data_IF_471797121240
#
_entry.id   IF_471797121240
#
_cell.length_a   1.000
_cell.length_b   1.000
_cell.length_c   1.000
_cell.angle_alpha   90.00
_cell.angle_beta   90.00
_cell.angle_gamma   90.00
#
_symmetry.space_group_name_H-M   'P 1'
#
loop_
_entity.id
_entity.type
_entity.pdbx_description
1 polymer ?
#
# COMPACT_ATOMS: atom_id res chain seq x y z
N UNK A 1 -31.02 39.41 -2.04
CA UNK A 1 -31.84 38.30 -1.30
C UNK A 1 -30.31 37.84 -0.02
N UNK A 2 -31.49 37.63 1.14
CA UNK A 2 -30.35 36.95 1.54
C UNK A 2 -29.89 35.48 1.43
N UNK A 3 -29.04 35.17 1.64
CA UNK A 3 -28.25 33.91 0.85
C UNK A 3 -29.01 32.72 1.72
N UNK A 4 -29.86 31.76 1.01
CA UNK A 4 -30.27 30.84 1.36
C UNK A 4 -29.43 30.12 1.86
N UNK A 5 -30.03 29.54 3.07
CA UNK A 5 -29.68 28.53 4.15
C UNK A 5 -28.84 27.34 3.52
N UNK A 6 -27.75 26.52 3.89
CA UNK A 6 -27.54 25.88 3.14
C UNK A 6 -28.07 24.11 2.73
N UNK A 7 -28.85 24.18 4.16
CA UNK A 7 -30.00 23.07 3.51
C UNK A 7 -31.46 23.47 2.61
N UNK A 8 -31.26 24.50 2.35
CA UNK A 8 -32.38 25.54 1.19
C UNK A 8 -31.43 25.40 -0.08
N UNK A 9 -30.49 25.42 -0.11
CA UNK A 9 -29.80 25.50 -1.94
C UNK A 9 -29.61 23.89 -2.41
N UNK A 10 -30.05 24.06 -3.81
CA UNK A 10 -29.91 22.74 -4.79
C UNK A 10 -28.84 23.27 -5.07
N UNK A 11 -27.49 22.28 -4.73
CA UNK A 11 -26.26 22.89 -5.38
C UNK A 11 -26.22 22.01 -6.53
N UNK A 12 -26.66 22.33 -7.86
CA UNK A 12 -26.36 21.54 -8.98
C UNK A 12 -25.59 22.95 -9.96
N UNK A 13 -24.52 22.75 -10.41
CA UNK A 13 -24.28 23.79 -11.69
C UNK A 13 -25.31 23.37 -12.94
N UNK A 14 -26.20 24.34 -12.81
CA UNK A 14 -27.31 23.64 -14.22
C UNK A 14 -26.70 24.09 -15.73
N UNK A 15 -25.99 24.83 -15.80
CA UNK A 15 -25.03 25.37 -17.09
C UNK A 15 -24.29 24.21 -17.27
N UNK A 16 -23.45 23.62 -16.62
CA UNK A 16 -22.63 22.47 -17.01
C UNK A 16 -23.26 21.46 -16.75
N UNK A 17 -24.17 20.82 -15.94
CA UNK A 17 -24.95 19.31 -15.35
C UNK A 17 -25.49 19.00 -16.66
N UNK A 18 -26.67 20.09 -17.30
CA UNK A 18 -27.27 19.86 -18.35
C UNK A 18 -27.30 19.46 -19.70
N UNK A 19 -25.63 19.77 -20.04
CA UNK A 19 -25.00 19.69 -20.99
C UNK A 19 -25.05 18.09 -20.69
N UNK A 20 -24.23 17.80 -19.71
CA UNK A 20 -23.88 15.74 -19.83
C UNK A 20 -24.93 15.03 -20.11
N UNK A 21 -24.74 13.89 -20.30
CA UNK A 21 -26.09 12.15 -20.64
C UNK A 21 -26.45 12.48 -18.98
N UNK A 22 -25.79 12.53 -17.97
CA UNK A 22 -26.66 12.59 -16.37
C UNK A 22 -27.63 13.91 -16.47
N UNK A 23 -27.23 15.04 -17.48
CA UNK A 23 -28.29 16.24 -17.04
C UNK A 23 -29.48 16.23 -17.89
N UNK A 24 -29.42 14.89 -19.12
CA UNK A 24 -30.61 14.63 -19.74
C UNK A 24 -31.54 13.78 -19.40
N UNK A 25 -31.12 12.92 -17.82
CA UNK A 25 -32.22 12.56 -17.11
C UNK A 25 -33.13 13.60 -16.57
N UNK A 26 -34.03 12.79 -15.62
CA UNK A 26 -34.76 14.24 -14.66
C UNK A 26 -34.41 13.30 -13.32
N UNK A 27 -34.22 14.22 -11.87
CA UNK A 27 -33.68 13.94 -10.95
C UNK A 27 -34.09 12.44 -9.99
N UNK A 28 -35.64 12.38 -10.52
CA UNK A 28 -36.68 11.51 -10.16
C UNK A 28 -35.91 10.07 -10.88
N UNK A 29 -35.49 10.10 -11.96
CA UNK A 29 -34.76 8.95 -12.33
C UNK A 29 -33.64 8.06 -11.38
N UNK A 30 -32.88 9.26 -10.92
CA UNK A 30 -31.42 8.52 -10.03
C UNK A 30 -32.04 8.68 -8.38
N UNK A 31 -32.63 9.65 -7.82
CA UNK A 31 -32.96 10.14 -6.87
C UNK A 31 -34.36 9.80 -6.30
N UNK A 32 -35.09 9.09 -7.02
CA UNK A 32 -37.07 9.03 -6.69
C UNK A 32 -37.43 10.37 -6.28
N UNK A 33 -38.47 9.98 -5.33
CA UNK A 33 -38.81 10.92 -4.68
C UNK A 33 -40.49 11.62 -5.92
N UNK A 34 -41.03 12.71 -6.08
CA UNK A 34 -42.55 12.90 -6.71
C UNK A 34 -42.11 14.17 -7.35
N UNK A 35 -42.54 14.65 -8.65
CA UNK A 35 -42.48 15.91 -10.06
C UNK A 35 -43.58 16.65 -8.91
N UNK A 36 -43.28 16.86 -7.70
CA UNK A 36 -44.35 18.37 -7.32
C UNK A 36 -43.41 19.52 -6.66
N UNK A 37 -43.65 20.91 -6.74
CA UNK A 37 -43.57 22.23 -6.35
C UNK A 37 -42.84 21.94 -4.75
N UNK A 38 -43.69 21.62 -4.17
CA UNK A 38 -43.66 21.57 -2.49
C UNK A 38 -42.19 20.35 -2.04
N UNK A 39 -41.27 21.26 -1.42
CA UNK A 39 -40.14 20.22 -1.46
C UNK A 39 -40.16 19.09 -0.12
N UNK A 40 -41.05 18.94 0.51
CA UNK A 40 -41.38 18.10 1.40
C UNK A 40 -41.86 17.09 0.86
N UNK A 41 -43.08 17.22 0.08
CA UNK A 41 -43.71 16.24 -0.81
C UNK A 41 -42.62 15.64 -1.85
N UNK A 42 -42.10 16.74 -2.67
CA UNK A 42 -41.18 16.08 -4.20
C UNK A 42 -40.04 15.33 -3.21
N UNK A 43 -39.43 15.02 -2.15
CA UNK A 43 -38.68 14.42 -1.05
C UNK A 43 -39.29 13.66 -0.49
N UNK A 44 -40.39 13.12 -0.39
CA UNK A 44 -40.77 11.60 -0.10
C UNK A 44 -40.76 10.17 -1.03
N UNK A 45 -39.92 9.80 -0.22
CA UNK A 45 -38.91 8.51 -0.74
C UNK A 45 -37.97 8.99 -1.69
N UNK A 46 -37.29 10.38 -1.26
CA UNK A 46 -36.32 10.76 -2.34
C UNK A 46 -35.23 9.60 -1.42
N UNK A 47 -34.07 8.64 -2.66
CA UNK A 47 -32.53 8.82 -2.01
C UNK A 47 -32.09 10.09 -2.01
N UNK A 48 -31.36 9.88 -0.80
CA UNK A 48 -30.14 10.72 -1.09
C UNK A 48 -28.78 10.56 -2.08
N UNK A 49 -28.19 9.35 -1.81
CA UNK A 49 -27.70 8.88 -2.40
C UNK A 49 -27.32 7.80 -3.03
N UNK A 50 -28.05 7.89 -4.49
CA UNK A 50 -27.98 7.13 -5.45
C UNK A 50 -26.90 5.93 -5.72
N UNK A 51 -25.87 6.58 -5.58
CA UNK A 51 -24.73 5.67 -5.93
C UNK A 51 -24.17 4.72 -5.07
N UNK A 52 -24.74 4.33 -3.28
CA UNK A 52 -24.58 3.28 -2.67
C UNK A 52 -25.40 2.60 -3.23
N UNK A 53 -26.70 2.49 -4.22
CA UNK A 53 -27.03 1.77 -4.71
C UNK A 53 -26.90 1.36 -6.17
N UNK A 54 -25.50 1.81 -7.18
CA UNK A 54 -25.38 1.68 -8.24
C UNK A 54 -25.75 0.38 -9.09
N UNK A 55 -26.33 -0.72 -8.70
CA UNK A 55 -27.27 -1.77 -9.14
C UNK A 55 -28.40 -1.34 -9.19
N UNK A 56 -29.31 -0.58 -8.81
CA UNK A 56 -30.13 0.26 -9.06
C UNK A 56 -30.38 1.30 -10.54
N UNK A 57 -29.65 2.13 -9.90
CA UNK A 57 -29.40 3.37 -10.74
C UNK A 57 -28.35 3.64 -11.37
N UNK A 58 -27.41 2.93 -11.69
CA UNK A 58 -26.08 3.15 -12.53
C UNK A 58 -26.07 2.20 -13.92
N UNK A 59 -26.55 0.53 -13.18
CA UNK A 59 -26.41 -0.70 -14.10
C UNK A 59 -26.92 -0.43 -15.46
N UNK A 60 -28.01 0.35 -15.97
CA UNK A 60 -28.38 0.02 -17.19
C UNK A 60 -27.79 0.80 -18.28
N UNK A 61 -26.61 1.71 -17.62
CA UNK A 61 -25.37 2.37 -18.26
C UNK A 61 -23.93 2.03 -17.93
N UNK A 62 -24.20 1.73 -17.10
CA UNK A 62 -22.44 1.79 -16.92
C UNK A 62 -22.67 -0.04 -16.03
N UNK A 63 -23.29 -0.86 -16.50
CA UNK A 63 -23.48 -2.58 -16.02
C UNK A 63 -22.27 -2.72 -15.95
N UNK A 64 -20.74 -2.87 -16.73
CA UNK A 64 -19.47 -3.34 -17.04
C UNK A 64 -19.16 -3.26 -14.96
N UNK A 65 -19.05 -1.27 -14.94
CA UNK A 65 -18.55 -0.98 -13.96
C UNK A 65 -18.88 -1.52 -12.41
N UNK A 66 -20.70 -1.42 -12.36
CA UNK A 66 -21.45 -1.41 -11.41
C UNK A 66 -21.41 -2.93 -10.90
N UNK A 67 -20.94 -3.99 -11.81
CA UNK A 67 -21.09 -5.88 -11.98
C UNK A 67 -19.70 -5.99 -11.18
N UNK A 68 -18.61 -5.34 -11.90
CA UNK A 68 -17.04 -5.66 -11.48
C UNK A 68 -16.79 -4.96 -9.55
N UNK A 69 -17.64 -3.63 -9.34
CA UNK A 69 -16.84 -2.94 -8.62
C UNK A 69 -17.30 -3.18 -6.99
N UNK A 70 -18.11 -4.49 -7.08
CA UNK A 70 -19.00 -5.18 -6.03
C UNK A 70 -17.73 -5.78 -5.67
N UNK A 71 -17.18 -6.61 -6.58
CA UNK A 71 -16.24 -7.04 -5.81
C UNK A 71 -14.60 -6.55 -5.64
N UNK A 72 -15.13 -5.43 -5.90
CA UNK A 72 -13.36 -4.10 -5.56
C UNK A 72 -13.10 -4.19 -4.22
N UNK A 73 -11.66 -4.16 -4.13
CA UNK A 73 -11.35 -3.53 -3.13
C UNK A 73 -11.73 -2.68 -2.48
N UNK A 74 -11.97 -1.31 -2.91
CA UNK A 74 -12.72 0.27 -2.50
C UNK A 74 -14.41 -0.55 -2.39
N UNK A 75 -14.86 -1.40 -2.62
CA UNK A 75 -15.99 -2.27 -2.11
C UNK A 75 -15.80 -2.76 -1.13
N UNK A 76 -15.20 -3.93 -0.73
CA UNK A 76 -15.04 -4.81 -0.32
C UNK A 76 -14.18 -4.76 0.88
N UNK A 77 -13.34 -3.86 0.94
CA UNK A 77 -12.35 -3.86 1.91
C UNK A 77 -11.41 -4.83 2.70
N UNK A 78 -11.88 -5.67 1.46
CA UNK A 78 -11.37 -6.85 1.79
C UNK A 78 -9.40 -7.24 2.45
N UNK A 79 -9.03 -6.11 1.85
CA UNK A 79 -7.44 -6.12 2.81
C UNK A 79 -7.62 -6.04 4.41
N UNK A 80 -8.20 -5.00 4.77
CA UNK A 80 -7.93 -5.19 6.51
C UNK A 80 -8.56 -6.50 6.89
N UNK A 81 -9.80 -6.70 6.71
CA UNK A 81 -10.27 -7.89 6.51
C UNK A 81 -9.37 -9.64 6.70
N UNK A 82 -8.75 -9.64 5.86
CA UNK A 82 -7.29 -10.52 5.28
C UNK A 82 -6.26 -10.40 6.97
N UNK A 83 -6.05 -8.76 6.39
CA UNK A 83 -5.05 -8.97 8.20
C UNK A 83 -5.82 -9.20 9.12
N UNK A 84 -6.97 -8.95 9.99
CA UNK A 84 -7.09 -8.79 11.20
C UNK A 84 -7.85 -10.15 11.45
N UNK A 85 -8.39 -10.67 10.32
CA UNK A 85 -8.57 -12.54 10.58
C UNK A 85 -7.42 -13.28 11.05
N UNK A 86 -6.23 -13.00 10.14
CA UNK A 86 -5.03 -13.83 10.15
C UNK A 86 -4.38 -13.26 11.53
N UNK A 87 -4.27 -12.36 12.60
CA UNK A 87 -3.94 -11.91 13.42
C UNK A 87 -5.24 -12.25 14.60
N UNK A 88 -6.10 -12.61 14.09
CA UNK A 88 -7.04 -12.85 14.99
C UNK A 88 -7.75 -14.47 15.67
N UNK A 89 -6.97 -15.16 14.68
CA UNK A 89 -6.82 -17.40 14.76
C UNK A 89 -8.30 -17.79 15.47
N UNK A 90 -9.11 -16.77 16.20
CA UNK A 90 -10.16 -17.52 16.70
C UNK A 90 -11.73 -16.48 15.54
N UNK A 91 -11.10 -16.84 14.60
CA UNK A 91 -12.92 -17.00 13.88
C UNK A 91 -14.01 -17.71 13.83
N UNK A 92 -14.80 -17.82 13.90
CA UNK A 92 -15.61 -17.23 13.86
C UNK A 92 -16.41 -16.36 15.58
N UNK A 93 -15.79 -17.02 16.15
CA UNK A 93 -16.45 -16.45 17.68
C UNK A 93 -16.02 -15.17 18.01
N UNK A 94 -14.75 -14.53 17.97
CA UNK A 94 -14.66 -13.15 18.32
C UNK A 94 -15.09 -12.50 16.43
N UNK A 95 -15.87 -12.51 16.21
CA UNK A 95 -16.29 -11.90 14.80
C UNK A 95 -17.25 -10.74 14.92
N UNK A 96 -18.39 -11.14 15.90
CA UNK A 96 -18.88 -9.92 15.83
C UNK A 96 -18.56 -8.83 17.09
N UNK A 97 -17.99 -8.40 17.41
CA UNK A 97 -16.94 -7.57 18.31
C UNK A 97 -15.69 -7.21 17.00
N UNK A 98 -14.99 -7.99 16.42
CA UNK A 98 -13.94 -7.17 15.11
C UNK A 98 -15.21 -6.67 14.21
N UNK A 99 -16.62 -7.25 13.69
CA UNK A 99 -17.39 -6.42 12.96
C UNK A 99 -17.61 -5.01 13.91
N UNK A 100 -18.04 -5.06 14.91
CA UNK A 100 -18.51 -3.84 15.71
C UNK A 100 -17.46 -2.87 15.46
N UNK A 101 -16.28 -3.69 15.93
CA UNK A 101 -14.62 -2.74 16.20
C UNK A 101 -15.07 -2.23 14.23
N UNK A 102 -14.58 -2.95 13.43
CA UNK A 102 -14.47 -2.39 12.06
C UNK A 102 -15.36 -0.95 11.98
N UNK A 103 -16.38 -1.52 11.99
CA UNK A 103 -17.93 -0.72 11.61
C UNK A 103 -17.59 0.87 12.37
N UNK A 104 -17.29 1.01 13.18
CA UNK A 104 -16.79 2.14 14.21
C UNK A 104 -15.49 2.79 13.25
N UNK A 105 -14.45 1.86 13.58
CA UNK A 105 -13.23 2.51 12.89
C UNK A 105 -12.79 2.51 11.40
N UNK A 106 -12.89 1.54 10.92
CA UNK A 106 -12.24 1.53 9.54
C UNK A 106 -13.02 1.52 8.33
N UNK A 107 -14.37 1.55 8.44
CA UNK A 107 -15.52 1.00 7.73
C UNK A 107 -15.99 2.32 6.71
N UNK A 108 -15.28 3.77 7.55
CA UNK A 108 -15.50 5.18 7.10
C UNK A 108 -14.62 5.29 5.75
N UNK A 109 -13.81 4.41 5.44
CA UNK A 109 -12.98 4.57 4.07
C UNK A 109 -13.80 3.89 3.32
N UNK A 110 -15.29 2.73 3.20
CA UNK A 110 -15.76 2.53 2.29
C UNK A 110 -16.05 3.68 1.41
N UNK A 111 -16.31 3.21 -0.52
CA UNK A 111 -16.70 3.95 -1.03
C UNK A 111 -17.56 4.03 -1.98
N UNK A 112 -17.97 4.76 -2.59
CA UNK A 112 -19.43 4.71 -3.40
C UNK A 112 -19.05 5.23 -5.03
N UNK A 113 -19.21 4.93 -5.92
CA UNK A 113 -19.59 5.93 -6.87
C UNK A 113 -19.49 7.18 -6.89
N UNK A 114 -20.04 7.82 -6.36
CA UNK A 114 -20.25 9.16 -5.79
C UNK A 114 -18.92 10.05 -5.30
N UNK A 115 -18.99 8.90 -4.61
CA UNK A 115 -17.54 9.38 -3.54
C UNK A 115 -16.37 9.37 -4.30
N UNK A 116 -16.35 8.90 -5.49
CA UNK A 116 -15.34 9.64 -6.34
C UNK A 116 -15.92 10.33 -7.64
N UNK A 117 -16.57 10.28 -8.10
CA UNK A 117 -17.07 10.80 -9.92
C UNK A 117 -18.14 11.79 -9.30
N UNK A 118 -18.05 12.27 -7.72
CA UNK A 118 -19.13 13.82 -8.00
C UNK A 118 -19.17 14.11 -6.36
N UNK A 119 -19.14 14.19 -5.52
CA UNK A 119 -18.52 14.67 -4.42
C UNK A 119 -16.91 13.84 -3.31
N UNK A 120 -16.66 14.99 -2.40
CA UNK A 120 -15.87 14.18 -1.51
C UNK A 120 -16.17 13.18 -0.58
N UNK A 121 -15.49 12.23 -0.41
CA UNK A 121 -16.05 11.37 0.43
C UNK A 121 -16.58 11.98 2.24
N UNK A 122 -17.37 10.98 2.78
CA UNK A 122 -18.31 11.70 3.53
C UNK A 122 -17.62 11.77 4.89
N UNK A 123 -16.20 11.10 4.90
CA UNK A 123 -14.99 11.11 6.45
C UNK A 123 -14.45 12.08 6.57
N UNK A 124 -14.20 13.44 5.31
CA UNK A 124 -13.84 14.08 5.14
C UNK A 124 -14.72 15.47 5.24
N UNK A 125 -15.57 15.26 5.22
CA UNK A 125 -16.97 16.06 5.31
C UNK A 125 -18.12 16.18 4.24
N UNK A 126 -17.59 15.79 2.98
CA UNK A 126 -18.33 15.54 1.88
C UNK A 126 -18.50 16.84 0.62
N UNK A 127 -19.31 16.85 0.08
CA UNK A 127 -19.37 18.44 -0.51
C UNK A 127 -19.25 18.29 -2.13
N UNK A 128 -19.73 18.80 -2.77
CA UNK A 128 -19.42 18.36 -4.60
C UNK A 128 -18.22 19.18 -5.16
N UNK A 129 -17.68 18.10 -5.52
CA UNK A 129 -16.27 18.84 -6.59
C UNK A 129 -17.01 20.13 -7.33
N UNK A 130 -17.50 19.94 -8.37
CA UNK A 130 -18.33 20.60 -9.25
C UNK A 130 -19.63 20.84 -9.34
N UNK A 131 -20.52 21.16 -8.26
CA UNK A 131 -21.93 21.05 -8.54
C UNK A 131 -22.57 20.14 -8.58
N UNK A 132 -22.59 18.73 -8.54
CA UNK A 132 -23.04 17.88 -9.12
C UNK A 132 -23.10 17.29 -10.54
N UNK A 133 -22.21 17.86 -10.96
CA UNK A 133 -21.20 17.40 -12.73
C UNK A 133 -20.44 15.81 -12.17
N UNK A 134 -20.52 15.19 -12.53
CA UNK A 134 -20.34 13.67 -12.78
C UNK A 134 -18.47 13.72 -13.66
N UNK A 135 -17.43 13.52 -12.94
CA UNK A 135 -16.71 13.60 -12.80
C UNK A 135 -15.82 12.51 -13.56
N UNK A 136 -15.47 12.27 -14.71
CA UNK A 136 -14.96 11.17 -15.18
C UNK A 136 -13.71 10.62 -14.70
N UNK A 137 -12.88 11.51 -14.26
CA UNK A 137 -11.46 11.50 -14.23
C UNK A 137 -11.40 12.56 -12.51
N UNK A 138 -11.76 11.47 -11.49
CA UNK A 138 -11.83 12.20 -9.84
C UNK A 138 -10.31 13.21 -9.53
N UNK A 139 -11.13 14.33 -9.32
CA UNK A 139 -9.95 15.57 -8.68
C UNK A 139 -8.84 14.42 -7.74
N UNK A 140 -7.76 14.30 -7.59
CA UNK A 140 -7.30 13.68 -7.18
C UNK A 140 -7.00 13.70 -5.34
N UNK A 141 -6.98 14.93 -5.22
CA UNK A 141 -6.52 15.70 -3.48
C UNK A 141 -8.17 15.76 -2.82
N UNK A 142 -9.11 15.79 -3.36
CA UNK A 142 -10.32 16.04 -3.16
C UNK A 142 -11.10 14.49 -2.89
N UNK A 143 -10.67 13.44 -3.95
CA UNK A 143 -11.05 12.13 -3.82
C UNK A 143 -10.23 10.99 -3.85
N UNK A 144 -9.04 10.74 -4.20
CA UNK A 144 -7.76 10.17 -3.55
C UNK A 144 -7.52 9.75 -2.41
N UNK A 145 -6.84 11.55 -2.38
CA UNK A 145 -6.18 11.81 -0.88
C UNK A 145 -7.40 12.20 0.27
N UNK A 146 -8.25 12.20 -0.57
CA UNK A 146 -8.82 12.47 1.03
C UNK A 146 -9.32 11.22 1.88
N UNK A 147 -8.90 9.94 1.48
CA UNK A 147 -8.98 8.78 2.25
C UNK A 147 -7.28 8.06 2.32
N UNK A 148 -6.79 8.38 1.29
CA UNK A 148 -4.82 7.99 1.10
C UNK A 148 -4.03 9.56 1.63
N UNK A 149 -4.70 10.21 2.34
CA UNK A 149 -3.89 11.57 2.40
C UNK A 149 -3.07 11.63 3.71
N UNK A 150 -3.30 11.11 4.53
CA UNK A 150 -2.52 10.92 6.14
C UNK A 150 -1.13 10.50 5.87
N UNK A 151 -0.68 9.06 4.45
CA UNK A 151 0.66 8.73 4.27
C UNK A 151 0.76 8.77 2.85
N UNK A 152 0.02 8.49 1.85
CA UNK A 152 0.32 8.34 0.84
C UNK A 152 0.72 9.51 -0.10
N UNK A 153 -0.52 10.36 0.08
CA UNK A 153 -0.79 11.74 -0.12
C UNK A 153 0.40 12.83 0.54
N UNK A 154 0.93 12.72 1.29
CA UNK A 154 1.98 13.66 2.20
C UNK A 154 3.15 13.32 1.54
N UNK A 155 3.36 12.05 1.34
CA UNK A 155 4.43 11.62 0.44
C UNK A 155 4.48 12.11 -0.91
N UNK A 156 3.51 11.50 -1.76
CA UNK A 156 3.39 11.85 -3.45
C UNK A 156 3.38 13.35 -3.50
N UNK A 157 2.59 14.22 -2.90
CA UNK A 157 2.49 15.66 -2.99
C UNK A 157 3.66 16.00 -2.32
N UNK A 158 4.95 16.13 -1.43
CA UNK A 158 6.00 16.32 -0.82
C UNK A 158 4.91 17.27 0.61
N UNK A 159 4.07 17.21 1.22
CA UNK A 159 3.88 17.75 2.85
C UNK A 159 4.69 17.15 3.40
N UNK A 160 5.64 16.07 3.76
CA UNK A 160 6.23 16.17 4.65
C UNK A 160 7.42 16.91 4.96
N UNK A 161 7.81 17.81 6.04
CA UNK A 161 8.67 18.70 6.07
C UNK A 161 9.86 18.66 6.14
N UNK A 162 11.16 19.27 4.59
CA UNK A 162 12.13 18.69 4.51
C UNK A 162 12.44 17.31 3.32
N UNK A 163 11.43 16.73 3.11
CA UNK A 163 10.82 15.60 2.14
C UNK A 163 10.12 15.94 0.47
N UNK A 164 11.11 15.88 -0.72
CA UNK A 164 10.45 16.35 -1.77
C UNK A 164 9.27 15.82 -2.00
N UNK A 165 8.09 16.04 -2.56
CA UNK A 165 6.92 15.05 -3.58
C UNK A 165 7.62 14.24 -4.66
N UNK A 166 7.40 13.08 -4.98
CA UNK A 166 7.72 12.33 -5.83
C UNK A 166 7.66 13.16 -7.40
N UNK A 167 8.62 12.61 -8.21
CA UNK A 167 9.11 13.13 -9.43
C UNK A 167 8.26 13.12 -10.71
N UNK A 168 7.27 12.02 -10.14
CA UNK A 168 6.24 11.11 -11.21
C UNK A 168 4.81 12.92 -11.35
N UNK A 169 4.30 12.84 -9.71
CA UNK A 169 3.82 14.43 -9.60
C UNK A 169 4.67 15.55 -9.93
N UNK A 170 5.88 15.78 -9.32
CA UNK A 170 6.14 17.27 -9.39
C UNK A 170 7.01 17.43 -10.51
N UNK A 171 7.41 16.68 -11.62
CA UNK A 171 7.88 17.06 -12.55
C UNK A 171 7.02 16.31 -13.89
N UNK A 172 6.42 15.53 -14.12
CA UNK A 172 5.55 14.42 -15.12
C UNK A 172 4.11 14.88 -14.93
N UNK A 173 3.86 15.62 -13.72
CA UNK A 173 2.21 15.98 -13.63
C UNK A 173 1.24 14.70 -13.54
N UNK A 174 1.67 13.85 -13.37
CA UNK A 174 0.83 12.31 -12.96
C UNK A 174 -0.14 12.76 -11.97
N UNK A 175 -1.21 12.52 -12.01
CA UNK A 175 -2.55 11.87 -10.96
C UNK A 175 -2.03 10.66 -10.54
N UNK A 176 -2.65 9.92 -9.16
CA UNK A 176 -2.93 8.59 -9.09
C UNK A 176 -3.52 7.46 -10.15
N UNK A 177 -4.52 8.17 -10.85
CA UNK A 177 -5.18 7.85 -12.00
C UNK A 177 -4.42 7.57 -13.34
N UNK A 178 -2.74 7.97 -13.70
CA UNK A 178 -2.11 7.70 -14.39
C UNK A 178 -1.13 6.45 -14.38
N UNK A 179 -1.21 5.49 -13.09
CA UNK A 179 -0.47 4.80 -12.76
C UNK A 179 -1.42 3.77 -11.98
N UNK A 180 -2.88 3.97 -11.77
CA UNK A 180 -3.84 2.90 -10.81
C UNK A 180 -5.26 3.45 -12.42
N UNK A 181 -5.48 2.65 -13.16
CA UNK A 181 -6.01 2.59 -14.07
C UNK A 181 -7.49 2.35 -13.31
N UNK A 182 -8.52 2.83 -14.13
CA UNK A 182 -10.14 2.52 -13.86
C UNK A 182 -10.53 0.90 -13.45
N UNK A 183 -9.05 0.22 -14.74
CA UNK A 183 -9.75 -1.44 -14.63
C UNK A 183 -9.38 -1.62 -12.66
N UNK A 184 -8.14 -1.35 -12.63
CA UNK A 184 -7.62 -2.11 -11.37
C UNK A 184 -8.45 -1.59 -10.16
N UNK A 185 -8.96 -0.06 -10.09
CA UNK A 185 -9.94 0.70 -9.15
C UNK A 185 -11.47 -0.12 -9.14
N UNK A 186 -11.77 -0.37 -10.27
CA UNK A 186 -13.16 -1.02 -10.09
C UNK A 186 -13.47 -2.25 -9.93
N UNK A 187 -12.19 -3.28 -9.91
CA UNK A 187 -12.22 -4.50 -10.20
C UNK A 187 -12.26 -5.69 -11.13
N UNK A 188 -11.94 -4.45 -12.36
CA UNK A 188 -12.67 -4.94 -13.57
C UNK A 188 -11.77 -6.54 -14.61
N UNK A 189 -11.11 -6.88 -13.69
CA UNK A 189 -9.93 -8.09 -14.37
C UNK A 189 -10.26 -9.59 -13.00
N UNK A 190 -10.55 -10.97 -13.38
CA UNK A 190 -10.43 -11.42 -12.67
C UNK A 190 -9.54 -11.46 -11.78
N UNK A 191 -8.20 -11.49 -11.78
CA UNK A 191 -7.47 -10.98 -10.41
C UNK A 191 -7.52 -9.73 -9.92
N UNK A 192 -8.11 -8.36 -10.16
CA UNK A 192 -8.55 -7.49 -9.21
C UNK A 192 -9.91 -7.94 -8.77
N UNK A 193 -10.45 -8.95 -8.95
CA UNK A 193 -11.99 -8.72 -8.34
C UNK A 193 -11.51 -10.26 -7.10
N UNK A 194 -10.53 -11.10 -7.49
CA UNK A 194 -10.34 -11.98 -6.36
C UNK A 194 -9.18 -11.40 -6.11
N UNK A 195 -8.86 -10.40 -5.70
CA UNK A 195 -7.74 -9.80 -4.91
C UNK A 195 -8.49 -9.45 -3.48
N UNK A 196 -7.19 -9.88 -2.49
CA UNK A 196 -8.01 -10.31 -0.85
C UNK A 196 -7.20 -9.09 -0.47
N UNK A 197 -6.45 -8.48 -1.05
CA UNK A 197 -5.10 -7.47 0.00
C UNK A 197 -5.08 -6.38 -1.30
N UNK A 198 -4.26 -5.07 -1.18
CA UNK A 198 -3.83 -4.11 -2.38
C UNK A 198 -2.43 -4.54 -3.10
N UNK A 199 -2.37 -5.77 -2.43
CA UNK A 199 -0.81 -6.48 -3.18
C UNK A 199 -0.64 -7.97 -3.52
N UNK A 200 -2.16 -8.01 -3.92
CA UNK A 200 -2.52 -9.50 -4.25
C UNK A 200 -2.16 -9.36 -5.85
N UNK A 201 -1.72 -10.63 -6.60
CA UNK A 201 -1.51 -10.81 -7.66
C UNK A 201 0.26 -10.25 -8.25
N UNK A 202 0.05 -10.09 -9.33
CA UNK A 202 1.01 -9.91 -10.04
C UNK A 202 1.59 -8.70 -9.20
N UNK A 203 3.06 -7.57 -9.60
CA UNK A 203 2.90 -6.26 -9.05
C UNK A 203 2.54 -5.62 -10.56
N UNK A 204 1.58 -4.60 -9.84
CA UNK A 204 0.75 -3.93 -11.06
C UNK A 204 0.69 -2.03 -10.16
N UNK A 205 0.80 -1.35 -10.16
CA UNK A 205 1.85 -0.56 -11.49
C UNK A 205 3.28 -1.37 -10.91
N UNK A 206 4.08 -1.14 -12.48
CA UNK A 206 5.16 -2.02 -12.22
C UNK A 206 5.85 -0.65 -12.61
N UNK A 207 7.26 -0.15 -12.28
CA UNK A 207 8.69 0.87 -12.93
C UNK A 207 8.66 0.29 -13.98
N UNK A 208 8.92 -0.98 -14.55
CA UNK A 208 9.19 -1.52 -16.30
C UNK A 208 8.30 -1.39 -17.07
N UNK A 209 6.95 -1.06 -16.66
CA UNK A 209 6.45 -0.44 -18.10
C UNK A 209 6.17 0.57 -18.37
N UNK A 210 6.69 1.55 -17.77
CA UNK A 210 7.39 3.27 -18.52
C UNK A 210 8.84 3.20 -18.43
N UNK A 211 9.54 2.91 -18.00
CA UNK A 211 10.88 2.47 -17.90
C UNK A 211 11.75 1.07 -18.03
N UNK A 212 11.30 0.30 -19.87
CA UNK A 212 11.72 -0.63 -20.18
C UNK A 212 12.87 -0.36 -20.22
N UNK A 213 14.11 0.49 -20.66
CA UNK A 213 15.04 -0.05 -20.86
C UNK A 213 16.63 0.05 -19.48
N UNK A 214 15.87 -0.07 -18.53
CA UNK A 214 16.12 -0.08 -17.01
C UNK A 214 15.90 -1.47 -16.91
N UNK A 215 14.92 -2.58 -17.41
CA UNK A 215 14.63 -3.72 -16.68
C UNK A 215 15.93 -4.69 -17.41
N UNK A 216 16.82 -4.31 -18.03
CA UNK A 216 17.62 -5.31 -18.83
C UNK A 216 19.27 -4.38 -18.69
N UNK A 217 19.34 -3.19 -17.41
CA UNK A 217 20.34 -2.55 -17.01
C UNK A 217 21.00 -1.84 -18.75
N UNK A 218 20.26 -1.49 -19.84
CA UNK A 218 20.67 -1.19 -21.38
C UNK A 218 20.83 0.33 -21.28
N UNK A 219 20.30 1.55 -20.06
CA UNK A 219 20.21 2.67 -19.70
C UNK A 219 21.70 3.24 -19.51
N UNK A 220 22.61 2.70 -19.56
CA UNK A 220 23.56 3.45 -19.97
C UNK A 220 23.97 3.55 -17.71
N UNK A 221 23.25 3.04 -17.04
CA UNK A 221 23.41 3.31 -15.45
C UNK A 221 23.99 2.22 -14.60
N UNK A 222 25.37 2.52 -14.21
CA UNK A 222 25.96 0.97 -13.55
C UNK A 222 25.37 0.34 -12.79
N UNK A 223 24.36 0.80 -11.65
CA UNK A 223 23.52 0.64 -10.65
C UNK A 223 22.63 -0.57 -11.30
N UNK A 224 21.43 0.36 -12.59
CA UNK A 224 20.95 -1.01 -12.60
C UNK A 224 21.76 -1.88 -13.56
N UNK A 225 22.62 -2.00 -13.93
CA UNK A 225 23.38 -3.32 -14.51
C UNK A 225 24.01 -4.25 -13.98
N UNK A 226 24.16 -3.35 -12.45
CA UNK A 226 24.85 -4.46 -10.84
C UNK A 226 23.57 -4.71 -10.28
N UNK A 227 22.99 -4.22 -9.91
CA UNK A 227 21.76 -4.97 -9.39
C UNK A 227 20.21 -5.51 -10.31
N UNK A 228 20.74 -5.34 -11.59
CA UNK A 228 19.69 -5.66 -12.75
C UNK A 228 19.48 -7.61 -12.49
N UNK A 229 18.11 -7.77 -13.09
CA UNK A 229 17.06 -8.69 -13.41
C UNK A 229 16.09 -9.01 -12.39
N UNK A 230 16.21 -7.97 -11.29
CA UNK A 230 15.07 -7.33 -10.50
C UNK A 230 15.06 -7.87 -9.65
N UNK A 231 15.44 -9.60 -9.02
CA UNK A 231 15.22 -9.91 -8.37
C UNK A 231 15.64 -9.65 -7.11
N UNK A 232 16.78 -9.13 -6.68
CA UNK A 232 17.86 -8.94 -5.33
C UNK A 232 16.71 -7.97 -5.12
N UNK A 233 16.59 -6.60 -5.38
CA UNK A 233 16.15 -5.24 -4.76
C UNK A 233 15.18 -4.50 -5.13
N UNK A 234 14.04 -4.27 -5.16
CA UNK A 234 12.67 -3.22 -5.49
C UNK A 234 13.53 -2.20 -6.18
N UNK A 235 13.19 -1.61 -7.10
CA UNK A 235 13.65 -0.29 -7.55
C UNK A 235 12.99 0.66 -6.24
N UNK A 236 11.96 0.87 -5.62
CA UNK A 236 11.74 1.53 -4.54
C UNK A 236 13.57 1.50 -3.37
N UNK A 237 13.75 0.49 -3.26
CA UNK A 237 15.19 0.37 -2.06
C UNK A 237 15.83 1.97 -2.78
N UNK A 238 16.36 1.71 -4.12
CA UNK A 238 16.86 2.77 -4.81
C UNK A 238 16.61 4.32 -5.04
N UNK A 239 14.84 4.21 -5.19
CA UNK A 239 14.36 5.06 -5.71
C UNK A 239 13.64 6.34 -4.74
N UNK A 240 13.34 5.51 -3.13
CA UNK A 240 12.44 6.47 -2.44
C UNK A 240 13.39 6.90 -1.77
N UNK A 241 12.58 8.13 -0.90
CA UNK A 241 13.57 8.58 0.21
C UNK A 241 12.87 8.24 1.59
N UNK A 242 12.97 8.57 2.57
CA UNK A 242 11.90 8.42 4.42
C UNK A 242 11.01 8.72 3.94
N UNK A 243 10.25 7.79 4.89
CA UNK A 243 8.71 7.77 4.73
C UNK A 243 8.15 7.58 5.72
N UNK A 244 6.83 7.61 6.16
CA UNK A 244 6.29 7.46 7.58
C UNK A 244 6.23 6.12 8.11
N UNK A 245 6.63 5.92 9.12
CA UNK A 245 6.39 4.64 10.00
C UNK A 245 5.47 5.23 11.45
N UNK A 246 4.60 3.90 11.92
CA UNK A 246 3.49 4.43 13.00
C UNK A 246 3.70 3.16 13.95
N UNK A 247 3.50 3.61 14.85
CA UNK A 247 3.78 2.63 16.10
C UNK A 247 2.05 2.29 16.86
N UNK A 248 2.33 1.12 16.67
CA UNK A 248 1.08 1.17 17.59
C UNK A 248 -0.66 1.94 17.30
N UNK A 249 -1.86 0.93 17.27
CA UNK A 249 -2.88 2.04 17.13
C UNK A 249 -4.37 1.36 17.97
N UNK A 250 -4.28 2.21 19.18
CA UNK A 250 -5.62 1.75 20.21
C UNK A 250 -6.64 1.93 19.47
N UNK A 251 -7.82 1.46 19.48
CA UNK A 251 -9.20 2.54 19.40
C UNK A 251 -10.26 2.43 20.31
N UNK A 252 -11.18 3.09 20.35
CA UNK A 252 -11.90 2.95 21.44
C UNK A 252 -13.34 4.02 20.84
N UNK A 253 -14.44 3.96 21.97
CA UNK A 253 -15.71 4.92 21.38
C UNK A 253 -15.80 5.86 22.98
N UNK A 254 -15.47 7.02 22.76
CA UNK A 254 -15.06 8.60 23.44
C UNK A 254 -16.39 8.65 24.37
N UNK A 255 -16.38 8.23 25.48
CA UNK A 255 -17.44 8.14 26.56
C UNK A 255 -17.81 9.56 26.29
N UNK A 256 -17.82 10.76 25.73
CA UNK A 256 -17.59 11.94 26.23
C UNK A 256 -19.09 12.29 25.41
N UNK A 257 -18.60 12.03 24.01
CA UNK A 257 -19.44 12.41 22.46
C UNK A 257 -19.83 11.13 21.83
N UNK A 258 -19.37 10.24 21.94
CA UNK A 258 -19.86 8.67 21.53
C UNK A 258 -19.21 8.61 20.38
N UNK A 259 -18.75 9.52 19.78
CA UNK A 259 -17.83 9.31 18.60
C UNK A 259 -16.53 8.11 18.62
N UNK A 260 -16.45 6.96 17.96
CA UNK A 260 -15.27 6.78 17.52
C UNK A 260 -13.74 7.29 17.16
N UNK A 261 -12.57 7.11 17.93
CA UNK A 261 -11.59 7.29 18.29
C UNK A 261 -10.29 6.54 18.33
N UNK A 262 -9.53 7.18 18.00
CA UNK A 262 -7.78 6.12 17.89
C UNK A 262 -6.70 7.17 18.37
N UNK A 263 -5.73 6.38 18.70
CA UNK A 263 -3.94 6.69 19.66
C UNK A 263 -3.73 6.17 18.68
N UNK A 264 -2.46 6.36 18.26
CA UNK A 264 -0.93 6.56 17.56
C UNK A 264 0.06 6.12 18.91
N UNK A 265 0.77 5.31 19.64
CA UNK A 265 1.71 5.66 20.27
C UNK A 265 3.12 6.43 19.44
N UNK A 266 3.22 5.88 18.20
CA UNK A 266 4.76 7.11 18.06
C UNK A 266 3.99 7.27 16.25
N UNK A 267 4.39 8.22 15.30
CA UNK A 267 4.44 8.68 14.03
C UNK A 267 5.74 9.17 13.51
N UNK A 268 6.60 8.62 12.65
CA UNK A 268 8.21 8.94 12.54
C UNK A 268 8.64 8.94 10.85
N UNK A 269 9.38 9.49 10.33
CA UNK A 269 10.08 9.43 9.77
C UNK A 269 10.95 8.15 9.95
N UNK A 270 11.19 6.83 8.94
CA UNK A 270 12.07 6.04 8.73
C UNK A 270 12.10 5.88 7.39
N UNK A 271 13.43 5.15 6.85
CA UNK A 271 13.72 4.23 5.39
C UNK A 271 14.72 3.12 6.34
N UNK A 272 14.05 2.05 6.14
CA UNK A 272 14.70 0.31 6.25
C UNK A 272 14.51 -0.35 5.24
N UNK A 273 15.73 -1.12 4.59
CA UNK A 273 15.29 -2.45 4.10
C UNK A 273 15.06 -3.45 4.63
N UNK A 274 14.31 -4.51 4.68
CA UNK A 274 13.91 -5.62 4.83
C UNK A 274 14.45 -6.66 3.70
N UNK A 275 14.56 -7.63 4.27
CA UNK A 275 14.33 -9.00 3.51
C UNK A 275 12.20 -9.13 3.09
N UNK A 276 12.25 -9.35 1.48
CA UNK A 276 10.70 -9.30 1.38
C UNK A 276 9.85 -10.63 2.08
N UNK A 277 8.85 -9.62 2.91
CA UNK A 277 7.55 -11.11 3.42
C UNK A 277 6.75 -11.85 2.24
N UNK A 278 6.80 -11.06 1.64
CA UNK A 278 5.38 -11.67 -0.01
C UNK A 278 6.92 -11.73 -0.91
N UNK A 279 8.01 -12.56 -0.57
CA UNK A 279 8.61 -13.36 -1.88
C UNK A 279 7.75 -14.42 -2.60
N UNK A 280 7.59 -14.05 -3.75
CA UNK A 280 7.17 -15.48 -4.77
C UNK A 280 7.20 -14.61 -6.37
N UNK A 281 6.84 -15.34 -7.18
CA UNK A 281 7.21 -15.31 -8.58
C UNK A 281 6.45 -13.92 -9.06
N UNK A 282 5.31 -13.38 -8.40
CA UNK A 282 4.90 -11.86 -8.18
C UNK A 282 5.24 -10.64 -7.89
N UNK A 283 6.35 -11.13 -6.89
CA UNK A 283 7.01 -10.44 -5.73
C UNK A 283 8.47 -10.74 -5.83
N UNK A 284 9.46 -10.58 -6.78
CA UNK A 284 10.27 -11.69 -6.98
C UNK A 284 11.72 -10.85 -6.04
N UNK A 285 11.40 -9.67 -5.47
CA UNK A 285 12.48 -9.21 -5.07
C UNK A 285 13.13 -10.01 -3.51
N UNK A 286 14.26 -10.23 -3.16
CA UNK A 286 14.69 -10.50 -1.85
C UNK A 286 14.86 -9.63 -1.06
N UNK A 287 14.92 -8.11 -1.29
CA UNK A 287 15.46 -6.79 -0.46
C UNK A 287 14.27 -5.92 -0.81
N UNK A 288 13.52 -5.26 0.05
CA UNK A 288 12.01 -4.19 -0.05
C UNK A 288 12.77 -3.16 0.97
N UNK A 289 11.94 -1.86 0.60
CA UNK A 289 11.89 -1.21 2.06
C UNK A 289 10.58 -1.66 2.62
N UNK A 290 10.66 -1.51 4.03
CA UNK A 290 9.77 -2.34 4.92
C UNK A 290 9.46 -0.78 5.89
N UNK A 291 8.11 -0.99 6.28
CA UNK A 291 7.43 0.16 7.08
C UNK A 291 6.54 -0.43 8.24
N UNK A 292 6.91 0.00 9.33
CA UNK A 292 6.25 -0.31 10.42
C UNK A 292 4.74 0.34 10.50
N UNK A 293 3.80 -0.49 10.76
CA UNK A 293 2.09 -0.70 10.60
C UNK A 293 1.88 -0.43 12.33
N UNK A 294 0.93 0.88 12.39
CA UNK A 294 0.55 0.75 13.66
C UNK A 294 -0.37 -0.19 13.96
N UNK A 295 0.37 -1.27 14.83
CA UNK A 295 -0.54 -2.53 15.10
C UNK A 295 -0.16 -3.39 16.71
N UNK A 296 -0.72 -4.16 17.37
CA UNK A 296 -0.67 -4.14 18.99
C UNK A 296 -1.30 -5.36 19.56
N UNK A 297 -1.21 -6.53 19.93
CA UNK A 297 -2.02 -7.34 20.46
C UNK A 297 -2.94 -6.68 20.56
N UNK A 298 -3.30 -5.90 21.33
CA UNK A 298 -3.99 -5.15 22.51
C UNK A 298 -4.78 -4.29 21.93
N UNK A 299 -4.73 -3.48 20.70
CA UNK A 299 -5.39 -2.91 19.57
C UNK A 299 -7.02 -2.45 19.29
N UNK A 300 -7.52 -4.01 20.27
CA UNK A 300 -8.53 -3.78 19.90
C UNK A 300 -9.28 -4.49 21.24
N UNK A 301 -8.72 -3.78 22.54
CA UNK A 301 -9.20 -4.42 23.81
C UNK A 301 -10.40 -4.00 24.49
N UNK A 302 -10.91 -2.69 24.14
CA UNK A 302 -12.13 -1.94 24.26
C UNK A 302 -13.14 -2.65 23.65
N UNK A 303 -13.29 -3.47 22.65
CA UNK A 303 -14.30 -4.02 22.51
C UNK A 303 -14.40 -5.60 22.54
N UNK A 304 -13.22 -6.19 22.99
CA UNK A 304 -13.18 -7.74 23.71
C UNK A 304 -11.77 -8.13 24.05
N UNK A 305 -11.37 -8.81 25.00
CA UNK A 305 -9.94 -9.47 25.50
C UNK A 305 -10.14 -10.03 24.23
N UNK A 306 -8.30 -10.70 23.74
CA UNK A 306 -7.98 -11.46 23.12
C UNK A 306 -8.31 -11.13 21.93
N UNK A 307 -8.99 -10.20 21.19
CA UNK A 307 -9.43 -10.30 20.01
C UNK A 307 -7.97 -10.72 18.80
N UNK A 308 -6.95 -10.98 19.23
CA UNK A 308 -5.80 -10.51 18.29
C UNK A 308 -4.49 -12.02 18.54
N UNK A 309 -5.50 -13.09 19.34
CA UNK A 309 -4.49 -14.22 19.78
C UNK A 309 -3.40 -14.60 19.32
N UNK A 310 -3.53 -14.69 17.42
CA UNK A 310 -2.60 -15.24 16.51
C UNK A 310 -1.59 -14.44 15.85
N UNK A 311 -1.13 -12.61 17.19
CA UNK A 311 -0.77 -11.17 16.25
C UNK A 311 0.90 -12.07 15.37
N UNK A 312 1.40 -12.57 15.82
CA UNK A 312 2.71 -13.07 15.39
C UNK A 312 2.66 -13.87 14.11
N UNK A 313 1.24 -14.09 13.27
CA UNK A 313 1.12 -14.45 11.90
C UNK A 313 1.60 -13.44 11.09
N UNK A 314 1.62 -12.68 11.65
CA UNK A 314 1.90 -11.33 10.27
C UNK A 314 3.39 -10.55 10.92
N UNK A 315 4.45 -9.74 10.31
CA UNK A 315 5.20 -8.44 10.66
C UNK A 315 4.24 -7.75 11.06
N UNK A 316 5.24 -6.71 11.45
CA UNK A 316 4.50 -5.53 12.28
C UNK A 316 5.40 -4.51 10.67
N UNK A 317 6.65 -5.29 10.57
CA UNK A 317 7.69 -4.46 9.71
C UNK A 317 6.86 -4.67 8.60
N UNK A 318 6.22 -4.52 7.18
CA UNK A 318 5.78 -4.84 6.29
C UNK A 318 6.38 -4.44 5.09
N UNK A 319 6.10 -5.26 3.85
CA UNK A 319 6.73 -4.08 2.51
C UNK A 319 5.47 -3.26 2.62
N UNK A 320 6.80 -2.17 1.90
CA UNK A 320 6.45 -1.12 1.43
C UNK A 320 6.71 -0.47 0.03
N UNK A 321 5.21 0.56 -0.24
CA UNK A 321 5.32 0.68 -1.72
C UNK A 321 5.43 2.32 -1.45
N UNK A 322 6.30 3.39 -0.77
CA UNK A 322 6.62 4.39 -0.72
C UNK A 322 6.09 5.42 -2.04
N UNK A 323 5.37 6.69 -1.92
CA UNK A 323 5.20 7.29 -3.06
C UNK A 323 6.32 8.15 -3.14
N UNK A 324 7.29 8.56 -3.10
CA UNK A 324 7.78 9.52 -3.13
C UNK A 324 9.46 9.08 -3.36
N UNK A 325 9.28 8.99 -4.75
CA UNK A 325 9.75 8.08 -6.10
C UNK A 325 11.02 9.35 -5.95
N UNK A 326 12.15 9.67 -6.08
CA UNK A 326 13.33 10.43 -6.52
C UNK A 326 14.37 9.88 -7.60
N UNK A 327 15.16 11.09 -8.26
CA UNK A 327 16.17 10.52 -9.37
C UNK A 327 17.21 10.46 -8.77
N UNK A 328 17.73 11.58 -7.85
CA UNK A 328 18.49 11.25 -6.32
C UNK A 328 18.24 11.01 -4.97
N UNK A 329 18.46 9.81 -4.14
CA UNK A 329 18.33 9.97 -3.33
C UNK A 329 19.70 9.51 -2.48
N UNK A 330 19.60 9.66 -0.58
CA UNK A 330 20.75 8.94 0.05
C UNK A 330 21.39 8.03 -0.61
N UNK A 331 20.17 7.07 -0.70
CA UNK A 331 20.54 5.18 -0.70
C UNK A 331 21.74 5.06 -2.48
N UNK A 332 21.11 5.86 -3.26
CA UNK A 332 21.98 5.55 -4.92
C UNK A 332 23.29 6.72 -5.28
N UNK A 333 22.91 7.28 -3.97
CA UNK A 333 24.27 8.29 -4.03
C UNK A 333 25.84 8.07 -4.15
N UNK A 334 25.89 6.47 -3.62
CA UNK A 334 27.12 5.79 -3.87
C UNK A 334 26.81 4.29 -3.21
N UNK A 335 28.00 3.85 -3.77
CA UNK A 335 27.59 2.19 -3.63
C UNK A 335 27.98 1.57 -1.76
N UNK A 336 28.45 2.57 -0.89
CA UNK A 336 28.67 2.44 0.46
C UNK A 336 27.34 3.50 0.88
N UNK A 337 26.39 4.14 0.49
CA UNK A 337 25.78 4.34 0.90
C UNK A 337 24.39 3.31 1.37
N UNK A 338 24.80 2.04 1.08
CA UNK A 338 24.22 0.73 1.52
C UNK A 338 25.18 -0.40 1.67
N UNK A 339 26.27 -0.60 0.76
CA UNK A 339 27.33 -1.34 0.97
C UNK A 339 27.88 -1.35 2.29
N UNK A 340 28.05 -2.03 3.52
CA UNK A 340 28.73 -1.71 4.40
C UNK A 340 28.16 -0.87 5.27
N UNK A 341 26.89 -0.76 5.24
CA UNK A 341 25.92 0.33 5.89
C UNK A 341 24.96 -0.03 6.64
N UNK A 342 24.66 -0.93 7.96
CA UNK A 342 23.72 -1.54 8.72
C UNK A 342 22.65 -0.90 9.39
N UNK A 343 22.76 1.14 8.63
CA UNK A 343 21.76 1.84 9.52
C UNK A 343 20.40 1.82 8.55
N UNK A 344 20.85 1.43 7.26
CA UNK A 344 19.36 1.27 6.14
C UNK A 344 18.92 -0.24 6.04
N UNK A 345 19.40 -1.02 7.11
CA UNK A 345 18.51 -2.32 7.47
C UNK A 345 18.01 -2.62 8.51
N UNK A 346 16.76 -3.17 8.00
CA UNK A 346 16.33 -3.82 9.16
C UNK A 346 16.91 -4.76 9.83
N UNK A 347 17.96 -4.75 10.82
CA UNK A 347 18.26 -5.79 11.60
C UNK A 347 17.78 -6.27 12.88
N UNK A 348 17.57 -6.94 13.36
CA UNK A 348 17.30 -7.56 15.01
C UNK A 348 17.22 -6.41 15.68
N UNK A 349 18.48 -5.56 16.11
CA UNK A 349 18.71 -4.51 17.10
C UNK A 349 17.60 -3.58 16.95
N UNK A 350 17.29 -3.54 15.74
CA UNK A 350 15.84 -2.39 15.42
C UNK A 350 14.40 -2.78 15.53
N UNK A 351 14.62 -3.84 15.80
CA UNK A 351 13.02 -4.63 15.96
C UNK A 351 12.95 -4.55 17.15
N UNK A 352 11.44 -4.16 17.83
CA UNK A 352 11.11 -4.04 19.82
C UNK A 352 11.28 -6.09 19.80
N UNK A 353 11.46 -5.79 21.05
CA UNK A 353 12.43 -7.15 21.81
C UNK A 353 10.79 -8.03 21.62
N UNK A 354 9.68 -7.57 21.77
CA UNK A 354 8.04 -8.43 21.60
C UNK A 354 7.51 -8.48 20.52
N UNK A 355 8.31 -7.86 19.39
CA UNK A 355 8.20 -8.17 17.81
C UNK A 355 8.77 -8.90 16.95
N UNK A 356 9.91 -9.01 17.73
CA UNK A 356 10.85 -10.21 17.26
C UNK A 356 10.60 -11.30 16.26
N UNK A 357 9.38 -11.96 17.18
CA UNK A 357 9.58 -13.22 16.64
C UNK A 357 8.33 -12.81 15.43
N UNK A 358 7.18 -11.85 15.26
CA UNK A 358 6.72 -11.82 14.41
C UNK A 358 7.27 -11.37 12.92
N UNK A 359 8.82 -10.20 13.17
CA UNK A 359 9.44 -10.11 12.42
C UNK A 359 10.63 -11.13 11.62
N UNK A 360 10.84 -12.27 11.97
CA UNK A 360 12.08 -13.46 12.00
C UNK A 360 12.42 -13.09 10.48
N UNK A 361 11.02 -13.08 9.99
CA UNK A 361 11.88 -13.03 8.12
C UNK A 361 11.48 -11.78 7.21
N UNK A 362 11.77 -10.71 8.01
CA UNK A 362 11.73 -9.61 7.44
C UNK A 362 13.07 -9.57 7.75
N UNK A 363 13.50 -9.83 9.07
CA UNK A 363 14.89 -9.26 9.91
C UNK A 363 15.77 -9.63 8.69
N UNK A 364 17.10 -8.61 8.41
CA UNK A 364 18.09 -8.84 7.63
C UNK A 364 18.96 -9.13 8.44
N UNK A 365 19.74 -10.12 8.24
CA UNK A 365 20.66 -11.30 9.90
C UNK A 365 22.24 -10.66 8.99
N UNK A 366 22.18 -10.65 7.50
CA UNK A 366 23.37 -10.48 7.24
C UNK A 366 23.11 -8.78 5.98
N UNK A 367 23.69 -7.87 6.05
CA UNK A 367 23.86 -6.72 5.81
C UNK A 367 25.27 -6.80 4.60
N UNK A 368 24.46 -5.99 3.44
CA UNK A 368 25.70 -6.47 2.34
C UNK A 368 27.05 -5.82 2.67
N UNK A 369 28.30 -6.50 2.41
CA UNK A 369 29.55 -5.90 2.99
C UNK A 369 29.86 -5.18 1.61
N UNK A 370 31.61 -4.42 2.55
CA UNK A 370 31.67 -3.56 1.40
C UNK A 370 31.95 -3.53 0.03
N UNK A 371 31.76 -3.13 -0.96
CA UNK A 371 31.78 -3.40 -2.39
C UNK A 371 32.97 -3.97 -2.43
N UNK A 372 34.33 -3.22 -2.19
CA UNK A 372 35.57 -3.92 -2.30
C UNK A 372 35.44 -5.41 -2.17
N UNK A 373 34.76 -6.49 -1.02
CA UNK A 373 34.49 -7.75 -0.46
C UNK A 373 33.92 -8.13 -1.93
N UNK A 374 33.22 -7.55 -2.58
CA UNK A 374 32.26 -8.59 -3.64
C UNK A 374 32.97 -8.62 -4.89
N UNK A 375 34.00 -7.12 -4.92
CA UNK A 375 34.68 -7.37 -5.99
C UNK A 375 35.71 -8.13 -6.28
N UNK A 376 36.32 -8.32 -4.85
CA UNK A 376 37.93 -9.34 -4.95
C UNK A 376 36.81 -10.97 -4.70
N UNK A 377 35.24 -11.01 -4.42
CA UNK A 377 35.49 -12.29 -4.14
C UNK A 377 35.14 -12.53 -5.41
N UNK A 378 35.69 -14.41 -5.13
CA UNK A 378 36.19 -15.52 -6.34
C UNK A 378 34.40 -15.92 -6.64
N UNK A 379 34.75 -16.02 -7.95
CA UNK A 379 32.95 -16.99 -8.48
C UNK A 379 33.50 -18.20 -8.40
N UNK A 380 31.84 -18.80 -7.88
CA UNK A 380 31.42 -20.57 -7.65
C UNK A 380 32.33 -21.14 -8.68
N UNK A 381 32.73 -22.29 -8.45
CA UNK A 381 32.95 -22.75 -9.57
C UNK A 381 31.81 -23.39 -10.17
N UNK A 382 31.61 -23.57 -11.47
CA UNK A 382 30.43 -23.68 -12.40
C UNK A 382 29.27 -25.46 -11.60
N UNK A 383 30.14 -26.34 -10.81
CA UNK A 383 29.49 -27.25 -10.59
C UNK A 383 28.53 -26.97 -9.14
N UNK A 384 28.53 -26.12 -9.06
CA UNK A 384 27.66 -25.34 -7.33
C UNK A 384 26.60 -25.17 -8.16
N UNK A 385 26.23 -24.52 -9.74
CA UNK A 385 24.49 -24.95 -9.85
C UNK A 385 24.06 -25.79 -9.90
N UNK A 386 24.39 -27.21 -9.65
CA UNK A 386 24.19 -28.55 -9.79
C UNK A 386 23.77 -28.84 -8.06
N UNK A 387 24.41 -28.22 -7.15
CA UNK A 387 24.49 -28.55 -5.80
C UNK A 387 22.70 -28.22 -5.14
N UNK A 388 22.12 -29.34 -4.73
CA UNK A 388 20.81 -29.19 -4.17
C UNK A 388 20.92 -28.36 -2.90
N UNK A 389 22.27 -27.50 -2.35
CA UNK A 389 22.06 -26.94 -0.98
C UNK A 389 22.78 -26.12 -1.22
N UNK A 390 22.07 -24.79 -0.53
CA UNK A 390 22.93 -23.91 -0.24
C UNK A 390 23.86 -23.80 1.09
N UNK A 391 23.99 -25.02 1.78
CA UNK A 391 24.86 -24.61 2.95
C UNK A 391 26.49 -24.99 2.65
N UNK A 392 26.93 -23.47 2.50
CA UNK A 392 27.85 -23.39 2.00
C UNK A 392 28.67 -23.55 3.46
N UNK A 393 28.19 -23.24 4.65
CA UNK A 393 29.40 -23.15 5.85
C UNK A 393 29.59 -24.56 5.91
N UNK A 394 28.84 -25.79 5.55
CA UNK A 394 28.74 -27.14 5.87
C UNK A 394 30.03 -28.02 5.21
N UNK A 395 30.32 -27.49 3.90
CA UNK A 395 30.96 -27.83 3.32
C UNK A 395 32.70 -27.21 3.28
N UNK A 396 32.20 -25.70 3.50
CA UNK A 396 33.80 -25.20 3.21
C UNK A 396 34.57 -24.84 5.23
N UNK A 397 33.42 -25.24 5.82
CA UNK A 397 34.08 -25.16 7.55
C UNK A 397 34.96 -25.86 7.49
N UNK A 398 35.21 -27.13 7.25
CA UNK A 398 35.96 -29.00 7.22
C UNK A 398 36.64 -28.91 5.73
N UNK A 399 36.62 -27.99 5.05
CA UNK A 399 36.99 -28.90 3.58
C UNK A 399 36.11 -30.38 3.15
N UNK A 400 34.93 -30.18 3.53
CA UNK A 400 34.11 -31.72 3.10
C UNK A 400 34.15 -31.75 1.46
N UNK A 401 34.25 -33.32 1.03
CA UNK A 401 34.13 -33.31 -0.52
C UNK A 401 35.63 -32.59 -1.51
N UNK A 402 36.12 -32.27 -0.37
CA UNK A 402 37.61 -31.64 -0.84
C UNK A 402 37.60 -30.35 -1.62
N UNK A 403 36.07 -29.71 -0.72
CA UNK A 403 35.55 -28.35 -0.97
C UNK A 403 37.23 -26.88 -0.17
N UNK A 404 37.24 -26.04 -1.27
CA UNK A 404 38.37 -25.50 -0.33
C UNK A 404 37.63 -25.13 1.18
N UNK A 405 38.66 -24.68 2.31
CA UNK A 405 39.02 -24.25 3.41
C UNK A 405 38.45 -22.56 3.82
N UNK A 406 36.86 -22.41 3.64
CA UNK A 406 37.14 -20.94 4.44
C UNK A 406 38.35 -20.39 4.96
N UNK A 407 38.64 -19.34 4.82
CA UNK A 407 39.40 -18.38 5.27
C UNK A 407 39.23 -17.98 6.83
N UNK A 408 39.63 -18.07 7.59
CA UNK A 408 39.79 -17.33 8.86
C UNK A 408 38.77 -16.33 9.08
N UNK A 409 39.02 -15.52 8.17
CA UNK A 409 38.75 -13.97 8.13
C UNK A 409 37.12 -14.10 8.23
N UNK A 410 36.38 -15.53 7.63
CA UNK A 410 35.13 -15.93 7.01
C UNK A 410 34.34 -16.51 8.25
N UNK A 411 35.09 -16.78 9.08
CA UNK A 411 34.46 -17.29 10.41
C UNK A 411 33.11 -17.30 10.92
N UNK A 412 32.86 -16.24 10.84
CA UNK A 412 31.21 -15.37 11.82
C UNK A 412 30.57 -15.25 10.34
N UNK A 413 30.90 -15.67 8.98
CA UNK A 413 30.07 -15.86 7.84
C UNK A 413 28.78 -16.87 7.60
N UNK A 414 27.28 -16.71 7.51
CA UNK A 414 26.33 -17.42 7.12
C UNK A 414 26.21 -17.89 5.47
N UNK A 415 25.47 -18.80 5.68
CA UNK A 415 25.24 -19.10 3.88
C UNK A 415 24.68 -18.40 3.25
N UNK A 416 24.35 -17.10 4.15
CA UNK A 416 23.18 -16.75 3.22
C UNK A 416 24.08 -14.67 2.81
N UNK A 417 25.37 -14.53 3.45
CA UNK A 417 26.68 -14.15 3.65
C UNK A 417 27.77 -14.70 2.15
N UNK A 418 27.61 -16.31 2.36
CA UNK A 418 28.67 -16.63 1.27
C UNK A 418 28.06 -16.64 -0.13
N UNK A 419 26.55 -16.63 -0.32
CA UNK A 419 25.47 -16.65 -1.68
C UNK A 419 25.67 -15.55 -2.06
N UNK A 420 25.43 -13.91 -1.05
CA UNK A 420 25.77 -13.11 -1.58
C UNK A 420 27.25 -12.36 -1.92
N UNK A 421 28.18 -13.04 -1.69
CA UNK A 421 29.75 -12.42 -2.17
C UNK A 421 30.03 -13.61 -3.55
N UNK A 422 29.78 -14.48 -3.12
CA UNK A 422 30.51 -15.75 -4.54
C UNK A 422 29.46 -16.10 -5.60
N UNK A 423 29.37 -15.10 -6.24
CA UNK A 423 28.19 -15.41 -7.18
C UNK A 423 28.61 -17.02 -8.27
N UNK A 424 27.89 -17.42 -8.66
CA UNK A 424 27.82 -18.29 -10.26
C UNK A 424 28.53 -17.88 -11.24
N UNK A 425 29.44 -18.51 -12.07
CA UNK A 425 30.20 -17.98 -13.20
C UNK A 425 28.64 -17.07 -14.49
#
# INVERSE_FOLDING_TARGET
MAPLEPWEKVLVDNEAFSETDHGKLTCIQCHGGTNVADKEQAHTDMVLDPSSKPDVYCAECHEEQTSAYADSLHNTQAGYWTEINTRNGNVPEDHPALEEMFGNHCATCHTTCGECHVSQPANVGGGFFDGHVFEMNPPMTRSCTACHGSRVGNEFLGKNEGIPGDVHFREARMNCVKCHTGVDLHGMTEETASATHRLSGAEDPKCTDCHEDVANGADGIQMHAQHGDGAEISCQVCHSVTYTSCDSCHVEVSEKSGNPIFETQATYTTFLIGRNPLQSDDRPYKYVPVRHVPVTPNSYEFYGDDLMTNFDALPTWVYSTPHNIQLDTPQNSSCEACHGNPEIFLTADKVREEELIANETVIVKTVPGNVDMFLNAMLQPSDHSELVTNSCVSCHLEGIRNSPVMPESHIDFENDSCTGCHKLP
#
